data_IF_768280796178
#
_entry.id   IF_768280796178
#
_cell.length_a   1.000
_cell.length_b   1.000
_cell.length_c   1.000
_cell.angle_alpha   90.00
_cell.angle_beta   90.00
_cell.angle_gamma   90.00
#
_symmetry.space_group_name_H-M   'P 1'
#
loop_
_entity.id
_entity.type
_entity.pdbx_description
1 polymer ?
#
# COMPACT_ATOMS: atom_id res chain seq x y z
N UNK A 1 -1.84 20.18 14.02
CA UNK A 1 -3.49 20.19 14.79
C UNK A 1 -3.26 21.99 14.45
N UNK A 2 -4.71 22.10 14.53
CA UNK A 2 -4.88 23.37 13.85
C UNK A 2 -5.52 24.45 14.88
N UNK A 3 -5.21 25.40 15.24
CA UNK A 3 -5.62 26.54 16.09
C UNK A 3 -6.61 27.23 15.87
N UNK A 4 -7.73 27.47 16.21
CA UNK A 4 -8.64 28.27 15.81
C UNK A 4 -8.24 30.08 16.70
N UNK A 5 -7.71 30.86 15.86
CA UNK A 5 -7.52 32.10 16.33
C UNK A 5 -9.29 32.95 16.86
N UNK A 6 -10.05 32.67 17.12
CA UNK A 6 -11.45 33.16 17.56
C UNK A 6 -11.77 32.00 18.43
N UNK A 7 -11.73 31.33 18.37
CA UNK A 7 -12.08 29.90 19.10
C UNK A 7 -11.43 29.30 20.63
N UNK A 8 -10.32 29.68 19.98
CA UNK A 8 -9.04 28.55 21.15
C UNK A 8 -8.83 27.33 21.01
N UNK A 9 -9.73 26.46 19.81
CA UNK A 9 -9.93 25.48 20.12
C UNK A 9 -8.68 24.54 18.85
N UNK A 10 -8.12 23.40 19.27
CA UNK A 10 -7.64 23.07 18.37
C UNK A 10 -8.20 21.40 18.00
N UNK A 11 -8.30 21.47 16.25
CA UNK A 11 -8.73 20.87 15.40
C UNK A 11 -8.24 19.74 14.61
N UNK A 12 -8.37 19.11 13.98
CA UNK A 12 -7.96 17.96 13.05
C UNK A 12 -8.06 18.83 11.78
N UNK A 13 -7.09 19.24 10.80
CA UNK A 13 -7.10 19.72 9.27
C UNK A 13 -8.18 18.97 8.49
N UNK A 14 -8.44 17.46 8.89
CA UNK A 14 -9.70 17.29 8.25
C UNK A 14 -11.29 18.18 7.45
N UNK A 15 -11.17 18.74 9.32
CA UNK A 15 -12.12 19.67 9.15
C UNK A 15 -11.69 21.15 8.04
N UNK A 16 -12.15 21.36 6.93
CA UNK A 16 -11.54 22.35 6.08
C UNK A 16 -11.83 23.56 6.74
N UNK A 17 -12.68 23.52 8.02
CA UNK A 17 -13.21 25.17 8.89
C UNK A 17 -13.53 24.32 9.76
N UNK A 18 -13.34 25.89 10.71
CA UNK A 18 -13.26 25.57 12.06
C UNK A 18 -14.59 24.63 12.80
N UNK A 19 -14.84 23.56 13.59
CA UNK A 19 -16.23 22.69 13.72
C UNK A 19 -16.81 23.73 14.45
N UNK A 20 -16.51 24.65 14.92
CA UNK A 20 -17.22 24.87 16.74
C UNK A 20 -17.96 26.28 15.73
N UNK A 21 -17.14 27.48 15.17
CA UNK A 21 -17.49 28.60 15.18
C UNK A 21 -17.80 29.19 13.50
N UNK A 22 -16.99 28.01 12.93
CA UNK A 22 -17.47 27.93 10.83
C UNK A 22 -16.52 29.01 10.10
N UNK A 23 -16.25 30.20 11.28
CA UNK A 23 -15.59 31.30 10.35
C UNK A 23 -14.08 31.58 10.40
N UNK A 24 -13.31 30.67 10.79
CA UNK A 24 -12.04 30.04 10.60
C UNK A 24 -11.78 28.75 9.36
N UNK A 25 -10.60 29.22 8.47
CA UNK A 25 -10.94 28.00 7.27
C UNK A 25 -8.91 28.14 7.48
N UNK A 26 -9.05 26.71 7.43
CA UNK A 26 -7.32 26.27 7.65
C UNK A 26 -6.81 26.48 6.45
N UNK A 27 -5.50 26.90 7.01
CA UNK A 27 -4.24 27.72 5.89
C UNK A 27 -4.28 26.44 4.93
N UNK A 28 -4.32 26.77 3.97
CA UNK A 28 -3.96 26.07 2.54
C UNK A 28 -2.53 24.93 2.08
N UNK A 29 -1.31 25.52 3.03
CA UNK A 29 -0.27 25.01 3.80
C UNK A 29 -0.49 23.64 4.08
N UNK A 30 -1.78 23.94 5.34
CA UNK A 30 -1.61 22.50 6.53
C UNK A 30 -2.67 21.89 6.24
N UNK A 31 -3.65 22.22 5.42
CA UNK A 31 -4.35 21.40 4.85
C UNK A 31 -3.78 20.45 3.89
N UNK A 32 -3.35 21.35 3.09
CA UNK A 32 -1.94 20.31 1.70
C UNK A 32 -1.12 19.22 2.37
N UNK A 33 -0.65 19.46 3.33
CA UNK A 33 -0.21 19.08 4.24
C UNK A 33 -0.75 17.76 4.83
N UNK A 34 -1.82 17.98 4.90
CA UNK A 34 -2.72 16.82 5.96
C UNK A 34 -3.18 15.82 4.50
N UNK A 35 -3.29 16.26 3.78
CA UNK A 35 -3.67 15.63 2.29
C UNK A 35 -2.59 14.93 1.61
N UNK A 36 -1.51 15.09 1.58
CA UNK A 36 0.07 14.16 1.15
C UNK A 36 0.05 13.24 2.34
N UNK A 37 -0.28 13.46 3.41
CA UNK A 37 -0.14 12.35 4.54
C UNK A 37 -0.98 11.69 4.50
N UNK A 38 -1.88 11.45 4.12
CA UNK A 38 -3.46 10.91 3.76
C UNK A 38 -2.99 9.97 2.58
N UNK A 39 -2.46 10.79 1.56
CA UNK A 39 -1.50 9.40 0.27
C UNK A 39 -1.39 8.36 0.67
N UNK A 40 -0.93 7.93 1.69
CA UNK A 40 -0.22 6.75 1.85
C UNK A 40 -0.75 5.69 2.54
N UNK A 41 -1.28 6.87 3.54
CA UNK A 41 -2.84 5.61 4.72
C UNK A 41 -3.97 5.02 3.89
N UNK A 42 -4.61 5.72 3.05
CA UNK A 42 -5.32 5.45 2.12
C UNK A 42 -4.88 4.25 0.68
N UNK A 43 -3.46 4.49 0.74
CA UNK A 43 -3.28 3.23 -0.76
C UNK A 43 -3.02 2.39 -0.14
N UNK A 44 -2.50 2.28 1.35
CA UNK A 44 -1.66 1.44 1.90
C UNK A 44 -3.45 0.56 2.53
N UNK A 45 -4.31 1.63 2.88
CA UNK A 45 -5.56 0.67 2.91
C UNK A 45 -6.44 0.08 2.16
N UNK A 46 -6.23 0.10 0.87
CA UNK A 46 -6.76 -0.64 -0.58
C UNK A 46 -7.74 0.31 -0.90
N UNK A 47 -7.85 2.08 -1.07
CA UNK A 47 -8.79 2.81 -1.80
C UNK A 47 -7.74 2.71 -2.98
N UNK A 48 -8.37 2.86 -4.60
CA UNK A 48 -7.94 2.95 -5.95
C UNK A 48 -7.31 4.20 -6.01
N UNK A 49 -6.30 3.94 -6.58
CA UNK A 49 -5.73 5.05 -7.38
C UNK A 49 -6.46 6.26 -7.68
N UNK A 50 -7.38 6.49 -8.53
CA UNK A 50 -8.31 7.30 -8.95
C UNK A 50 -8.97 8.12 -7.50
N UNK A 51 -9.55 7.50 -6.37
CA UNK A 51 -10.63 7.69 -5.74
C UNK A 51 -9.12 9.06 -4.94
N UNK A 52 -8.39 8.36 -4.53
CA UNK A 52 -7.08 9.13 -4.32
C UNK A 52 -6.40 10.18 -4.83
N UNK A 53 -6.44 10.29 -6.41
CA UNK A 53 -6.50 11.44 -6.98
C UNK A 53 -7.32 12.53 -7.07
N UNK A 54 -8.86 11.97 -6.98
CA UNK A 54 -10.12 12.59 -7.02
C UNK A 54 -10.09 13.77 -5.32
N UNK A 55 -9.59 12.99 -4.17
CA UNK A 55 -9.70 13.35 -3.20
C UNK A 55 -8.46 14.17 -3.26
N UNK A 56 -7.68 14.54 -3.90
CA UNK A 56 -6.47 15.25 -3.80
C UNK A 56 -7.03 16.52 -4.55
N UNK A 57 -7.37 16.39 -5.74
CA UNK A 57 -8.11 17.20 -6.84
C UNK A 57 -9.36 18.24 -6.11
N UNK A 58 -10.65 17.55 -5.52
CA UNK A 58 -11.50 18.11 -4.50
C UNK A 58 -10.66 18.83 -3.46
N UNK A 59 -9.13 18.56 -3.05
CA UNK A 59 -8.66 19.16 -1.91
C UNK A 59 -8.01 20.55 -2.88
N UNK A 60 -8.09 20.84 -4.39
CA UNK A 60 -7.39 21.71 -4.31
C UNK A 60 -6.16 21.62 -5.01
N UNK A 61 -5.66 20.64 -5.34
CA UNK A 61 -4.88 20.32 -5.87
C UNK A 61 -4.74 19.92 -7.40
N UNK A 62 -4.34 20.35 -8.50
CA UNK A 62 -4.34 20.15 -9.68
C UNK A 62 -4.45 18.66 -10.35
N UNK A 63 -4.72 18.32 -11.53
CA UNK A 63 -4.86 16.96 -11.78
C UNK A 63 -3.44 16.60 -12.51
N UNK A 64 -2.63 17.25 -12.77
CA UNK A 64 -1.40 16.93 -13.21
C UNK A 64 -0.40 16.57 -11.45
N UNK A 65 -0.40 17.27 -10.71
CA UNK A 65 0.19 17.44 -9.06
C UNK A 65 -0.46 16.66 -8.41
N UNK A 66 -1.83 16.07 -8.92
CA UNK A 66 -2.28 14.88 -8.01
C UNK A 66 -2.09 13.91 -8.78
N UNK A 67 -1.41 13.47 -9.79
CA UNK A 67 -1.36 11.76 -10.25
C UNK A 67 0.26 12.14 -10.11
N UNK A 68 1.00 13.34 -10.41
CA UNK A 68 2.35 13.08 -9.59
C UNK A 68 2.39 12.50 -8.62
N UNK A 69 2.16 13.29 -7.41
CA UNK A 69 2.17 13.04 -6.08
C UNK A 69 2.06 11.32 -6.01
N UNK A 70 0.38 10.55 -5.98
CA UNK A 70 -0.04 9.82 -6.40
C UNK A 70 0.74 8.48 -6.64
N UNK A 71 1.48 9.10 -8.12
CA UNK A 71 2.34 7.85 -8.63
C UNK A 71 3.78 7.82 -8.27
N UNK A 72 3.93 8.62 -7.65
CA UNK A 72 5.36 9.03 -6.41
C UNK A 72 5.07 7.70 -5.22
N UNK A 73 4.10 7.89 -4.81
CA UNK A 73 3.79 7.42 -3.30
C UNK A 73 3.26 5.96 -3.93
N UNK A 74 2.73 5.67 -4.92
CA UNK A 74 1.99 4.24 -5.51
C UNK A 74 3.67 3.67 -5.67
N UNK A 75 4.24 4.11 -6.24
CA UNK A 75 5.73 3.40 -6.81
C UNK A 75 6.48 3.22 -5.65
N UNK A 76 6.94 3.96 -4.53
CA UNK A 76 7.43 4.10 -3.27
C UNK A 76 6.90 2.45 -2.67
N UNK A 77 5.25 2.87 -2.71
CA UNK A 77 4.35 1.08 -1.89
C UNK A 77 4.40 0.16 -3.02
N UNK A 78 4.97 -0.01 -4.03
CA UNK A 78 5.40 -1.27 -4.82
C UNK A 78 6.97 -1.99 -4.63
N UNK A 79 7.43 -0.94 -4.55
CA UNK A 79 9.21 -1.00 -3.76
C UNK A 79 9.23 -1.60 -2.55
N UNK A 80 8.42 -0.86 -1.10
CA UNK A 80 8.31 -2.19 -0.46
C UNK A 80 7.80 -3.25 -0.27
N UNK A 81 6.67 -3.59 -1.31
CA UNK A 81 6.26 -5.15 -1.61
C UNK A 81 6.82 -6.17 -2.28
N UNK A 82 7.78 -5.82 -3.39
CA UNK A 82 8.68 -6.71 -3.85
C UNK A 82 9.86 -6.98 -3.22
N UNK A 83 10.63 -6.10 -2.32
CA UNK A 83 11.34 -6.54 -0.79
C UNK A 83 10.74 -7.81 -0.38
N UNK A 84 9.63 -7.96 0.42
CA UNK A 84 9.33 -8.56 1.07
C UNK A 84 8.79 -9.80 0.57
N UNK A 85 8.29 -10.03 -0.67
CA UNK A 85 8.20 -11.02 -1.47
C UNK A 85 9.16 -11.92 -2.14
N UNK A 86 10.15 -10.74 -2.58
CA UNK A 86 11.94 -11.37 -2.61
C UNK A 86 12.58 -12.06 -1.44
N UNK A 87 12.48 -11.28 -0.44
CA UNK A 87 13.09 -11.74 0.91
C UNK A 87 12.61 -13.55 1.17
N UNK A 88 11.06 -13.41 0.95
CA UNK A 88 10.43 -14.82 1.11
C UNK A 88 11.45 -16.03 -0.08
N UNK A 89 11.38 -15.34 -1.17
CA UNK A 89 12.28 -16.40 -2.32
C UNK A 89 13.13 -16.91 -1.83
N UNK A 90 13.69 -15.78 -1.11
CA UNK A 90 15.29 -15.97 -0.75
C UNK A 90 15.58 -16.71 0.28
N UNK A 91 15.00 -17.01 1.36
CA UNK A 91 14.69 -17.64 2.09
C UNK A 91 13.90 -19.01 2.28
N UNK A 92 12.97 -19.30 1.26
CA UNK A 92 12.60 -20.60 1.02
C UNK A 92 13.66 -21.14 -0.10
N UNK A 93 14.03 -20.30 -0.99
CA UNK A 93 15.76 -20.66 -1.49
C UNK A 93 16.41 -21.53 -0.76
N UNK A 94 17.13 -20.90 -0.09
CA UNK A 94 18.00 -21.17 1.05
C UNK A 94 17.69 -22.27 1.76
N UNK A 95 16.30 -22.48 2.53
CA UNK A 95 15.84 -23.64 3.05
C UNK A 95 15.59 -24.91 2.57
N UNK A 96 15.88 -24.94 0.74
CA UNK A 96 15.68 -25.89 -0.16
C UNK A 96 17.30 -26.39 -0.27
N UNK A 97 18.11 -25.67 -0.57
CA UNK A 97 19.18 -26.11 -0.80
C UNK A 97 19.75 -26.43 0.63
N UNK A 98 20.11 -25.65 1.88
CA UNK A 98 19.76 -26.46 3.27
C UNK A 98 19.57 -27.90 3.38
N UNK A 99 18.51 -28.57 2.72
CA UNK A 99 17.92 -29.88 3.23
C UNK A 99 18.31 -30.39 2.52
N UNK A 100 19.39 -30.39 1.56
CA UNK A 100 19.94 -31.61 0.68
C UNK A 100 20.77 -32.04 1.71
N UNK A 101 22.00 -31.32 2.45
CA UNK A 101 22.98 -31.19 3.09
C UNK A 101 22.41 -31.56 4.82
N UNK A 102 21.39 -31.15 4.79
CA UNK A 102 20.53 -31.99 6.24
C UNK A 102 20.01 -32.86 6.25
N UNK A 103 19.82 -33.91 5.22
CA UNK A 103 19.02 -35.19 4.69
C UNK A 103 20.23 -35.95 5.33
N UNK A 104 21.77 -35.74 4.86
CA UNK A 104 22.69 -36.43 5.25
C UNK A 104 22.91 -37.06 6.84
N UNK A 105 23.07 -35.70 7.05
CA UNK A 105 23.06 -35.95 9.03
C UNK A 105 21.46 -35.95 9.93
N UNK A 106 20.52 -35.30 9.69
CA UNK A 106 18.98 -35.44 10.30
C UNK A 106 17.82 -35.20 9.22
N UNK A 107 17.73 -36.53 9.02
CA UNK A 107 16.31 -36.51 8.28
C UNK A 107 15.13 -36.03 8.68
N UNK A 108 14.90 -35.97 9.58
CA UNK A 108 13.83 -35.34 10.13
C UNK A 108 14.06 -33.54 10.08
N UNK A 109 14.91 -32.73 10.12
CA UNK A 109 14.99 -31.68 9.91
C UNK A 109 15.40 -31.03 8.80
N UNK A 110 15.64 -31.94 7.57
CA UNK A 110 15.56 -31.94 6.21
C UNK A 110 14.53 -32.31 5.81
N UNK A 111 13.53 -32.77 6.20
CA UNK A 111 12.00 -33.54 5.82
C UNK A 111 11.26 -31.73 6.10
N UNK A 112 11.50 -31.53 6.91
CA UNK A 112 11.05 -29.69 7.61
C UNK A 112 11.31 -28.83 6.71
N UNK A 113 12.79 -28.67 6.45
CA UNK A 113 12.93 -27.85 5.37
C UNK A 113 12.84 -28.03 4.31
N UNK A 114 12.38 -29.01 3.72
CA UNK A 114 12.11 -29.49 2.27
C UNK A 114 10.78 -28.56 1.67
N UNK A 115 9.71 -29.45 2.92
CA UNK A 115 8.31 -28.59 2.89
C UNK A 115 8.14 -27.16 3.05
N UNK A 116 8.74 -26.54 4.09
CA UNK A 116 9.10 -25.62 4.33
C UNK A 116 9.51 -24.53 3.38
N UNK A 117 10.25 -25.02 2.08
CA UNK A 117 10.96 -24.52 0.96
C UNK A 117 9.86 -24.58 -0.29
N UNK A 118 8.94 -25.88 -0.07
CA UNK A 118 8.38 -26.01 -1.14
C UNK A 118 6.98 -25.25 -1.20
N UNK A 119 6.65 -24.83 0.27
CA UNK A 119 5.20 -24.30 0.25
C UNK A 119 6.05 -22.42 0.55
N UNK A 120 7.09 -21.77 1.15
CA UNK A 120 7.68 -20.59 0.44
C UNK A 120 8.19 -19.94 -0.79
N UNK A 121 8.37 -20.36 -1.34
CA UNK A 121 8.73 -20.67 -3.11
C UNK A 121 7.60 -20.55 -3.95
N UNK A 122 6.57 -21.41 -4.17
CA UNK A 122 5.05 -20.90 -4.76
C UNK A 122 4.34 -19.35 -4.15
N UNK A 123 4.28 -19.39 -2.65
CA UNK A 123 4.32 -18.09 -2.36
C UNK A 123 4.89 -17.00 -2.17
N UNK A 124 6.09 -16.83 -2.33
CA UNK A 124 6.72 -16.30 -2.11
C UNK A 124 6.40 -15.52 -3.81
N UNK A 125 6.55 -16.29 -5.18
CA UNK A 125 6.53 -16.10 -6.40
C UNK A 125 5.03 -15.87 -6.21
N UNK A 126 4.01 -16.42 -6.10
CA UNK A 126 2.75 -15.32 -6.34
C UNK A 126 2.75 -14.14 -5.70
N UNK A 127 3.59 -13.82 -4.66
CA UNK A 127 2.79 -12.23 -4.10
C UNK A 127 4.02 -11.57 -4.85
N UNK A 128 5.11 -12.00 -5.55
CA UNK A 128 5.78 -11.29 -6.20
C UNK A 128 4.94 -10.89 -7.52
N UNK A 129 4.57 -11.84 -8.04
CA UNK A 129 3.90 -11.66 -9.49
C UNK A 129 2.88 -10.60 -9.27
N UNK A 130 1.79 -11.14 -8.18
CA UNK A 130 0.55 -10.32 -7.87
C UNK A 130 0.42 -8.77 -7.20
N UNK A 131 1.85 -8.64 -6.81
CA UNK A 131 1.58 -8.05 -5.38
C UNK A 131 1.01 -7.95 -4.66
N UNK A 132 0.00 -9.50 -4.31
CA UNK A 132 -1.55 -8.39 -3.10
C UNK A 132 -0.87 -8.93 -1.88
N UNK A 133 0.01 -9.09 -1.54
CA UNK A 133 0.52 -8.56 -0.26
C UNK A 133 1.11 -6.88 0.03
N UNK A 134 0.81 -5.88 -1.06
CA UNK A 134 0.68 -4.74 -0.87
C UNK A 134 -0.04 -4.21 -0.36
N UNK A 135 -1.39 -4.44 -0.43
CA UNK A 135 -2.30 -3.69 0.27
C UNK A 135 -2.73 -2.62 -1.10
N UNK A 136 -2.47 -2.17 -2.18
CA UNK A 136 -2.56 -1.34 -3.04
C UNK A 136 -2.96 -2.17 -3.97
N UNK A 137 -4.33 -1.77 -4.53
CA UNK A 137 -5.50 -2.22 -5.20
C UNK A 137 -4.30 -2.53 -6.71
N UNK A 138 -5.19 -3.73 -7.22
CA UNK A 138 -4.56 -4.08 -8.33
C UNK A 138 -4.43 -2.81 -9.55
N UNK A 139 -3.51 -2.65 -10.32
CA UNK A 139 -3.60 -1.67 -11.51
C UNK A 139 -5.12 -1.80 -12.32
N UNK A 140 -5.85 -0.36 -12.53
CA UNK A 140 -7.00 -0.97 -13.18
C UNK A 140 -7.32 -2.18 -13.88
N UNK A 141 -6.18 -2.31 -14.89
CA UNK A 141 -6.48 -3.24 -16.23
C UNK A 141 -6.75 -4.65 -15.20
N UNK A 142 -6.17 -5.05 -14.12
CA UNK A 142 -6.54 -6.78 -13.24
C UNK A 142 -7.60 -6.37 -13.01
N UNK A 143 -8.41 -5.14 -12.13
CA UNK A 143 -9.68 -4.49 -11.75
C UNK A 143 -10.43 -4.85 -12.89
N UNK A 144 -10.53 -4.34 -14.27
CA UNK A 144 -11.21 -4.60 -15.24
C UNK A 144 -10.90 -6.19 -15.80
N UNK A 145 -9.64 -6.62 -16.00
CA UNK A 145 -9.88 -8.27 -15.75
C UNK A 145 -10.68 -8.93 -15.11
N UNK A 146 -11.08 -8.53 -14.13
CA UNK A 146 -11.71 -9.75 -13.00
C UNK A 146 -13.16 -8.80 -12.91
N UNK A 147 -13.37 -7.82 -13.39
CA UNK A 147 -14.81 -7.56 -13.28
C UNK A 147 -15.13 -8.30 -14.93
N UNK A 148 -14.25 -8.01 -16.00
CA UNK A 148 -14.71 -8.96 -17.26
C UNK A 148 -14.76 -10.16 -16.82
N UNK A 149 -14.01 -11.00 -15.99
CA UNK A 149 -14.42 -12.02 -15.80
C UNK A 149 -15.57 -12.86 -14.84
N UNK A 150 -16.03 -11.55 -14.24
CA UNK A 150 -17.66 -11.73 -13.48
C UNK A 150 -18.79 -11.63 -14.33
N UNK A 151 -18.41 -11.29 -15.64
CA UNK A 151 -19.49 -10.99 -16.81
C UNK A 151 -19.44 -12.05 -17.80
N UNK A 152 -18.52 -13.07 -17.71
CA UNK A 152 -18.56 -14.35 -18.32
C UNK A 152 -19.29 -15.22 -17.34
N UNK A 153 -20.01 -15.27 -17.02
CA UNK A 153 -21.20 -16.37 -16.27
C UNK A 153 -22.53 -16.09 -16.18
#
# INVERSE_FOLDING_TARGET
>A
MVICPHCQIGFHPRFQVCPRCGNYQVPAEEYAQFLKSQIVVEIESGCSVRDVEQMLVDGGFSECEATELVAQHARRGKRRTRTRGFGRLVVGGLALLLSVPAYFILKIVAIGLFLFGCFALPSGLYSLITGRDSGIAPPDFVQGLLDAKRWIK
#
